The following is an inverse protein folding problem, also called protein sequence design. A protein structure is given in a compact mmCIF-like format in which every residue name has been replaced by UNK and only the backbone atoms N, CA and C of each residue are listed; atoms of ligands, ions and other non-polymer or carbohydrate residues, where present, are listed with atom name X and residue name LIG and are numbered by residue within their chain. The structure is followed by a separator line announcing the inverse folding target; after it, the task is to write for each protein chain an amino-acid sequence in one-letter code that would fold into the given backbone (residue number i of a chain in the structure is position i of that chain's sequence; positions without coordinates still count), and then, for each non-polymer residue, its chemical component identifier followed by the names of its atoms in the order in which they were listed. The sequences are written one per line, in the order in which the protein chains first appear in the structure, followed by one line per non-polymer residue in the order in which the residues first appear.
data_IF_851659701989
#
_entry.id   IF_851659701989
#
_cell.length_a   1.000
_cell.length_b   1.000
_cell.length_c   1.000
_cell.angle_alpha   90.00
_cell.angle_beta   90.00
_cell.angle_gamma   90.00
#
_symmetry.space_group_name_H-M   'P 1'
#
loop_
_entity.id
_entity.type
_entity.pdbx_description
1 polymer ?
#
# COMPACT_ATOMS: atom_id res chain seq x y z
N UNK A 1 -18.18 -6.60 -4.00
CA UNK A 1 -19.76 -5.16 -4.52
C UNK A 1 -19.08 -4.12 -5.12
N UNK A 2 -19.24 -3.20 -6.23
CA UNK A 2 -18.48 -2.65 -7.12
C UNK A 2 -18.94 -0.98 -6.10
N UNK A 3 -18.10 -0.25 -5.72
CA UNK A 3 -18.38 0.95 -5.33
C UNK A 3 -17.81 1.89 -5.68
N UNK A 4 -18.97 3.88 -5.74
CA UNK A 4 -18.40 4.54 -6.08
C UNK A 4 -17.89 5.45 -5.22
N UNK A 5 -16.39 6.12 -5.35
CA UNK A 5 -16.27 7.47 -4.59
C UNK A 5 -16.73 8.83 -5.07
N UNK A 6 -16.35 9.42 -4.16
CA UNK A 6 -15.81 10.70 -4.53
C UNK A 6 -14.55 11.65 -4.00
N UNK A 7 -13.67 12.99 -4.50
CA UNK A 7 -12.83 13.33 -4.03
C UNK A 7 -13.10 14.87 -3.76
N UNK A 8 -12.88 15.63 -2.60
CA UNK A 8 -13.38 16.52 -1.90
C UNK A 8 -12.03 16.65 -1.20
N UNK A 9 -11.81 18.34 -1.37
CA UNK A 9 -10.56 19.16 -0.93
C UNK A 9 -10.80 20.39 -0.13
N UNK A 10 -11.12 19.80 1.47
CA UNK A 10 -11.82 21.29 2.44
C UNK A 10 -10.72 22.30 2.25
N UNK A 11 -9.46 22.10 2.09
CA UNK A 11 -8.94 23.03 2.24
C UNK A 11 -8.33 24.25 1.07
N UNK A 12 -9.35 23.85 -0.34
CA UNK A 12 -9.95 24.35 -1.65
C UNK A 12 -10.98 24.59 -1.58
N UNK A 13 -12.10 24.24 -0.76
CA UNK A 13 -13.91 24.48 -1.46
C UNK A 13 -14.17 24.76 0.28
N UNK A 14 -15.44 25.70 0.02
CA UNK A 14 -16.01 26.12 1.07
C UNK A 14 -16.92 24.87 1.61
N UNK A 15 -17.00 24.73 3.36
CA UNK A 15 -17.73 23.31 3.95
C UNK A 15 -19.40 23.81 3.28
N UNK A 16 -19.83 24.95 2.92
CA UNK A 16 -21.37 24.69 2.46
C UNK A 16 -21.57 24.32 1.06
N UNK A 17 -20.31 23.92 0.24
CA UNK A 17 -20.49 23.20 -1.23
C UNK A 17 -20.11 22.07 -1.14
N UNK A 18 -19.56 21.74 0.31
CA UNK A 18 -19.03 20.30 0.40
C UNK A 18 -19.91 19.56 0.69
N UNK A 19 -20.90 20.06 1.11
CA UNK A 19 -22.06 19.48 2.33
C UNK A 19 -23.20 19.36 1.02
N UNK A 20 -23.63 20.57 -0.27
CA UNK A 20 -24.38 20.16 -1.09
C UNK A 20 -23.76 19.06 -1.98
N UNK A 21 -22.44 19.02 -2.21
CA UNK A 21 -21.79 18.02 -2.88
C UNK A 21 -21.72 16.57 -2.77
N UNK A 22 -21.46 16.29 -1.28
CA UNK A 22 -21.86 15.16 -0.61
C UNK A 22 -23.33 14.46 -0.68
N UNK A 23 -24.34 15.28 -0.20
CA UNK A 23 -25.76 15.31 -0.49
C UNK A 23 -26.18 14.96 -2.09
N UNK A 24 -25.46 15.25 -3.05
CA UNK A 24 -25.91 15.30 -4.57
C UNK A 24 -24.94 13.71 -4.56
N UNK A 25 -23.98 13.36 -4.23
CA UNK A 25 -23.41 12.06 -4.15
C UNK A 25 -24.10 11.21 -3.74
N UNK A 26 -24.34 11.24 -2.38
CA UNK A 26 -25.71 10.18 -1.44
C UNK A 26 -26.61 9.86 -2.31
N UNK A 27 -27.42 10.83 -2.62
CA UNK A 27 -28.58 10.67 -3.71
C UNK A 27 -27.91 9.79 -4.85
N UNK A 28 -26.93 10.23 -5.75
CA UNK A 28 -26.49 8.77 -6.62
C UNK A 28 -25.81 7.60 -5.86
N UNK A 29 -25.92 7.70 -4.76
CA UNK A 29 -25.88 6.18 -3.80
C UNK A 29 -23.95 5.53 -4.22
N UNK A 30 -23.29 6.89 -4.14
CA UNK A 30 -21.90 6.51 -3.84
C UNK A 30 -21.76 6.69 -2.61
N UNK A 31 -20.63 5.85 -1.68
CA UNK A 31 -20.38 5.32 -0.70
C UNK A 31 -19.03 5.52 0.09
N UNK A 32 -17.99 6.21 -0.96
CA UNK A 32 -16.97 6.32 -0.70
C UNK A 32 -16.39 8.02 -0.87
N UNK A 33 -15.70 8.61 0.71
CA UNK A 33 -15.22 10.05 -0.21
C UNK A 33 -13.43 9.38 0.13
N UNK A 34 -12.35 10.30 -0.98
CA UNK A 34 -11.37 10.31 -0.57
C UNK A 34 -11.06 11.73 -0.46
N UNK A 35 -10.05 12.45 0.37
CA UNK A 35 -9.85 13.36 0.62
C UNK A 35 -8.31 13.54 0.96
N UNK A 36 -7.51 14.75 0.70
CA UNK A 36 -6.21 14.69 0.88
C UNK A 36 -6.01 15.63 2.28
N UNK A 37 -5.17 15.30 3.11
CA UNK A 37 -4.45 16.12 3.92
C UNK A 37 -3.08 16.87 3.96
N UNK A 38 -3.11 17.82 3.33
CA UNK A 38 -1.74 17.98 2.72
C UNK A 38 -1.01 18.91 3.94
N UNK A 39 -1.82 19.60 4.43
CA UNK A 39 -1.59 20.75 5.63
C UNK A 39 -2.57 20.95 6.69
N UNK A 40 -2.42 21.38 8.19
CA UNK A 40 -3.07 21.51 9.17
C UNK A 40 -3.56 22.92 9.40
N UNK A 41 -2.51 23.73 8.89
CA UNK A 41 -3.00 24.77 8.80
C UNK A 41 -2.30 25.78 7.51
N UNK A 42 -3.10 26.75 6.80
CA UNK A 42 -2.84 27.74 5.50
C UNK A 42 -1.79 28.55 5.96
N UNK A 43 -0.90 29.16 5.20
CA UNK A 43 -0.08 30.35 5.21
C UNK A 43 -0.97 31.38 6.07
N UNK A 44 -1.94 31.38 6.05
CA UNK A 44 -2.87 32.94 6.49
C UNK A 44 -3.81 32.46 8.09
N UNK A 45 -2.85 31.13 8.67
CA UNK A 45 -3.49 30.75 10.00
C UNK A 45 -5.08 30.22 9.84
N UNK A 46 -5.56 29.51 9.15
CA UNK A 46 -6.98 29.35 9.28
C UNK A 46 -7.38 27.95 9.53
N UNK A 47 -7.93 27.27 10.65
CA UNK A 47 -7.64 26.24 11.09
C UNK A 47 -8.67 25.25 10.17
N UNK A 48 -7.46 24.56 9.50
CA UNK A 48 -8.20 23.38 7.97
C UNK A 48 -8.38 22.33 9.26
N UNK A 49 -8.37 21.85 10.14
CA UNK A 49 -8.46 20.96 11.48
C UNK A 49 -9.95 21.07 11.22
N UNK A 50 -10.31 21.98 12.04
CA UNK A 50 -11.66 22.26 11.87
C UNK A 50 -12.58 22.05 10.85
N UNK A 51 -12.49 22.86 9.43
CA UNK A 51 -13.29 22.72 8.44
C UNK A 51 -13.52 21.17 8.15
N UNK A 52 -11.99 20.25 8.37
CA UNK A 52 -11.94 18.97 7.79
C UNK A 52 -12.66 18.01 8.85
N UNK A 53 -12.62 18.46 10.06
CA UNK A 53 -13.39 17.80 11.02
C UNK A 53 -15.01 17.72 10.77
N UNK A 54 -15.20 19.22 10.20
CA UNK A 54 -17.12 19.12 10.23
C UNK A 54 -17.37 18.53 9.09
N UNK A 55 -16.58 18.64 7.70
CA UNK A 55 -16.64 17.79 6.37
C UNK A 55 -16.50 16.22 6.43
N UNK A 56 -15.43 15.83 7.51
CA UNK A 56 -15.67 14.40 7.60
C UNK A 56 -16.88 13.78 8.42
N UNK A 57 -17.34 14.65 9.80
CA UNK A 57 -18.57 14.56 10.48
C UNK A 57 -20.00 14.12 9.51
N UNK A 58 -19.88 15.53 8.68
CA UNK A 58 -21.07 15.56 7.59
C UNK A 58 -20.95 14.48 6.79
N UNK A 59 -19.81 13.14 6.32
CA UNK A 59 -20.06 12.63 5.01
C UNK A 59 -20.35 11.15 6.46
N UNK A 60 -19.62 10.88 7.45
CA UNK A 60 -20.14 10.28 8.41
C UNK A 60 -21.83 9.98 8.76
N UNK A 61 -22.08 11.20 8.65
CA UNK A 61 -23.93 11.00 9.21
C UNK A 61 -24.58 10.90 7.50
N UNK A 62 -23.82 10.96 6.39
CA UNK A 62 -24.46 10.23 5.03
C UNK A 62 -24.39 8.57 4.91
N UNK A 63 -23.52 7.98 5.89
CA UNK A 63 -22.63 6.85 5.97
C UNK A 63 -21.68 6.88 4.96
N UNK A 64 -20.91 7.74 4.30
CA UNK A 64 -19.81 7.48 3.46
C UNK A 64 -18.39 6.96 4.60
N UNK A 65 -17.50 6.18 3.81
CA UNK A 65 -16.34 5.70 4.05
C UNK A 65 -15.22 6.88 3.60
N UNK A 66 -14.91 7.79 4.85
CA UNK A 66 -13.65 8.64 4.34
C UNK A 66 -12.41 8.10 4.58
N UNK A 67 -11.55 8.08 2.99
CA UNK A 67 -10.64 7.92 3.18
C UNK A 67 -9.39 9.22 3.03
N UNK A 68 -8.46 9.21 4.01
CA UNK A 68 -7.60 10.67 4.05
C UNK A 68 -6.53 10.00 3.64
N UNK A 69 -6.01 10.92 2.66
CA UNK A 69 -4.42 10.50 1.78
C UNK A 69 -3.26 11.35 2.99
N UNK A 70 -2.71 10.66 3.47
CA UNK A 70 -1.10 11.35 4.04
C UNK A 70 -0.06 11.13 3.74
N UNK A 71 0.56 12.04 3.32
CA UNK A 71 2.07 12.13 3.31
C UNK A 71 2.55 12.06 4.84
N UNK A 72 4.13 11.08 4.56
CA UNK A 72 5.11 10.79 5.71
C UNK A 72 5.31 11.98 5.81
N UNK A 73 5.61 13.14 5.22
CA UNK A 73 6.02 14.87 6.69
C UNK A 73 4.95 15.03 7.03
N UNK A 74 3.90 14.88 6.88
CA UNK A 74 2.87 15.40 7.52
C UNK A 74 3.30 14.25 8.97
N UNK A 75 3.78 13.08 8.91
CA UNK A 75 3.48 12.37 10.23
C UNK A 75 4.86 13.73 10.99
N UNK A 76 6.06 13.62 10.05
CA UNK A 76 7.33 14.59 10.81
C UNK A 76 6.79 15.76 11.58
N UNK A 77 6.14 16.98 10.78
CA UNK A 77 6.08 18.13 10.88
C UNK A 77 5.04 17.98 11.89
N UNK A 78 4.45 17.08 12.22
CA UNK A 78 3.32 16.78 13.56
C UNK A 78 3.88 16.35 14.45
N UNK A 79 5.02 16.23 14.61
CA UNK A 79 5.67 15.06 15.65
C UNK A 79 5.29 13.86 16.26
N UNK A 80 4.14 13.41 15.06
CA UNK A 80 3.53 12.65 15.13
C UNK A 80 3.92 10.95 15.39
N UNK A 81 4.00 9.82 16.22
CA UNK A 81 4.73 8.23 15.91
C UNK A 81 3.64 7.86 15.04
N UNK A 82 3.86 7.04 14.28
CA UNK A 82 3.60 5.81 12.88
C UNK A 82 2.21 5.23 13.46
N UNK A 83 2.87 4.83 15.32
CA UNK A 83 1.88 3.84 16.04
C UNK A 83 0.64 4.78 16.70
N UNK A 84 0.93 6.05 16.94
CA UNK A 84 -0.25 6.69 17.54
C UNK A 84 -1.31 7.57 16.34
N UNK A 85 -2.00 6.66 16.03
CA UNK A 85 -3.45 7.15 14.95
C UNK A 85 -4.46 7.69 15.43
N UNK A 86 -4.25 8.06 17.11
CA UNK A 86 -5.21 8.69 17.70
C UNK A 86 -6.06 9.97 16.96
N UNK A 87 -5.02 10.66 16.29
CA UNK A 87 -5.93 12.10 15.67
C UNK A 87 -6.60 12.07 14.74
N UNK A 88 -5.90 10.60 13.72
CA UNK A 88 -7.20 10.37 12.75
C UNK A 88 -8.31 9.48 12.69
N UNK A 89 -8.30 8.81 14.33
CA UNK A 89 -9.26 8.34 14.95
C UNK A 89 -10.43 9.22 15.56
N UNK A 90 -9.73 10.44 16.09
CA UNK A 90 -10.49 11.68 16.43
C UNK A 90 -11.15 12.79 15.34
N UNK A 91 -10.51 12.67 13.99
CA UNK A 91 -10.99 13.00 13.28
C UNK A 91 -12.40 12.51 13.06
N UNK A 92 -12.64 10.92 12.68
CA UNK A 92 -13.52 10.02 12.54
C UNK A 92 -13.44 9.71 11.05
N UNK A 93 -12.21 8.88 10.41
CA UNK A 93 -12.03 8.97 8.93
C UNK A 93 -12.35 7.09 9.41
N UNK A 94 -12.47 6.66 8.16
CA UNK A 94 -12.38 5.31 8.14
C UNK A 94 -11.39 4.51 7.69
N UNK A 95 -10.24 5.35 7.06
CA UNK A 95 -8.61 4.93 6.88
C UNK A 95 -8.13 6.01 6.25
N UNK A 96 -6.83 5.48 6.22
CA UNK A 96 -5.96 6.26 6.13
C UNK A 96 -5.30 5.86 4.69
N UNK A 97 -4.79 6.40 3.59
CA UNK A 97 -4.02 6.12 2.26
C UNK A 97 -3.07 6.72 2.36
N UNK A 98 -1.77 5.90 2.11
CA UNK A 98 -0.26 6.47 2.62
C UNK A 98 0.30 6.34 1.28
N UNK A 99 0.44 7.67 1.08
CA UNK A 99 0.83 7.91 -0.67
C UNK A 99 2.58 7.62 -0.72
N UNK A 100 3.03 8.09 0.05
CA UNK A 100 4.57 7.38 -0.29
C UNK A 100 5.11 6.09 0.32
N UNK A 101 5.42 5.13 -0.23
CA UNK A 101 6.61 3.90 0.86
C UNK A 101 6.78 4.02 1.85
N UNK A 102 6.65 3.45 2.96
CA UNK A 102 7.58 3.37 4.12
C UNK A 102 8.03 1.78 3.89
N UNK A 103 8.51 1.39 5.37
CA UNK A 103 9.33 0.62 5.14
C UNK A 103 8.64 -0.96 4.99
N UNK A 104 7.68 -1.04 5.28
CA UNK A 104 6.82 -1.98 4.72
C UNK A 104 6.30 -2.63 6.74
N UNK A 105 7.06 -1.84 7.42
CA UNK A 105 7.21 -2.64 9.18
C UNK A 105 6.15 -1.51 9.71
N UNK A 106 6.60 -0.07 9.44
CA UNK A 106 5.47 0.68 9.91
C UNK A 106 3.96 0.53 9.34
N UNK A 107 3.52 -0.14 8.01
CA UNK A 107 2.21 -0.34 7.62
C UNK A 107 1.83 -1.48 8.09
N UNK A 108 2.63 -2.67 8.05
CA UNK A 108 2.14 -3.56 8.57
C UNK A 108 1.42 -3.21 10.18
N UNK A 109 2.79 -2.85 11.22
CA UNK A 109 1.91 -2.50 12.36
C UNK A 109 0.91 -1.35 12.64
N UNK A 110 0.61 -0.25 11.76
CA UNK A 110 -1.01 0.58 11.70
C UNK A 110 -1.74 -0.43 11.58
N UNK A 111 -1.63 -1.66 10.84
CA UNK A 111 -2.80 -2.25 10.08
C UNK A 111 -3.31 -3.12 11.37
N UNK A 112 -2.66 -3.44 12.88
CA UNK A 112 -2.99 -3.16 14.07
C UNK A 112 -3.05 -2.70 15.14
N UNK A 113 -3.71 -1.22 14.66
CA UNK A 113 -4.22 -0.11 15.37
C UNK A 113 -5.52 -0.49 16.51
N UNK A 114 -5.28 -0.17 17.42
CA UNK A 114 -6.73 -0.17 18.24
C UNK A 114 -8.03 0.35 17.59
N UNK A 115 -7.69 1.38 16.96
CA UNK A 115 -9.00 2.55 16.49
C UNK A 115 -9.87 1.41 15.73
N UNK A 116 -9.38 0.54 14.59
CA UNK A 116 -10.45 -0.53 13.69
C UNK A 116 -10.11 0.17 12.37
N UNK A 117 -9.21 1.54 12.25
CA UNK A 117 -8.57 2.28 10.91
C UNK A 117 -8.03 1.27 10.29
N UNK A 118 -8.68 1.61 8.81
CA UNK A 118 -8.07 1.02 7.85
C UNK A 118 -7.27 1.61 6.93
N UNK A 119 -5.70 0.64 6.87
CA UNK A 119 -4.63 0.89 6.13
C UNK A 119 -4.70 0.84 4.53
N UNK A 120 -4.65 1.66 3.83
CA UNK A 120 -4.76 1.63 2.29
C UNK A 120 -3.09 1.97 1.74
N UNK A 121 -3.05 1.06 0.88
CA UNK A 121 -1.19 1.42 0.00
C UNK A 121 -1.41 2.11 -0.96
N UNK A 122 -0.61 2.87 -1.31
CA UNK A 122 -0.45 3.30 -2.85
C UNK A 122 0.20 1.62 -3.69
N UNK A 123 -0.72 1.50 -4.57
CA UNK A 123 -0.85 0.50 -5.34
C UNK A 123 0.61 1.03 -6.42
N UNK A 124 0.70 1.86 -6.60
CA UNK A 124 1.80 2.83 -7.71
C UNK A 124 3.41 2.91 -6.61
N UNK A 125 2.93 3.44 -5.30
CA UNK A 125 4.27 3.57 -4.69
C UNK A 125 4.56 2.20 -3.89
N UNK A 126 5.89 1.28 -4.17
CA UNK A 126 5.91 0.10 -3.72
C UNK A 126 6.78 0.16 -2.22
N UNK A 127 5.94 -0.48 -1.58
CA UNK A 127 5.85 -1.63 -0.17
C UNK A 127 6.57 -2.92 -0.79
N UNK A 128 7.71 -2.30 -1.74
CA UNK A 128 7.95 -3.89 -2.32
C UNK A 128 9.38 -4.53 -2.04
N UNK A 129 9.56 -4.73 -0.39
CA UNK A 129 9.98 -5.52 0.01
C UNK A 129 9.54 -6.79 0.72
N UNK A 130 7.65 -6.41 0.99
CA UNK A 130 7.26 -7.53 1.81
C UNK A 130 6.73 -8.34 0.34
N UNK A 131 6.24 -7.64 -0.67
CA UNK A 131 5.99 -8.54 -1.42
C UNK A 131 6.65 -9.00 -2.11
N UNK A 132 8.44 -8.60 -2.36
CA UNK A 132 9.51 -9.42 -3.03
C UNK A 132 9.45 -10.43 -2.10
N UNK A 133 9.06 -10.63 -0.51
CA UNK A 133 9.49 -12.00 -0.04
C UNK A 133 8.54 -12.66 -0.30
N UNK A 134 7.23 -12.17 -0.26
CA UNK A 134 6.17 -13.13 -0.55
C UNK A 134 6.45 -13.42 -1.88
N UNK A 135 6.83 -13.13 -2.98
CA UNK A 135 6.98 -13.35 -4.13
C UNK A 135 7.95 -14.37 -4.46
N UNK A 136 9.21 -13.95 -3.58
CA UNK A 136 10.18 -15.37 -3.67
C UNK A 136 9.71 -16.44 -2.99
N UNK A 137 9.44 -16.41 -1.87
CA UNK A 137 8.60 -17.61 -1.39
C UNK A 137 7.73 -18.56 -2.11
N UNK A 138 6.74 -17.62 -2.98
CA UNK A 138 6.42 -18.70 -3.46
C UNK A 138 6.46 -18.96 -4.86
N UNK A 139 7.61 -18.50 -5.69
CA UNK A 139 7.65 -18.61 -6.75
C UNK A 139 9.13 -20.11 -6.64
N UNK A 140 9.87 -20.35 -5.23
CA UNK A 140 10.77 -21.04 -4.28
C UNK A 140 9.57 -22.64 -3.80
N UNK A 141 8.29 -22.09 -3.35
CA UNK A 141 7.35 -22.74 -3.50
C UNK A 141 6.98 -24.18 -4.18
N UNK A 142 6.90 -23.05 -5.59
CA UNK A 142 6.45 -23.45 -6.75
C UNK A 142 7.28 -24.24 -7.80
N UNK A 143 8.19 -23.62 -7.59
CA UNK A 143 9.75 -24.66 -7.97
C UNK A 143 10.44 -26.27 -7.23
N UNK A 144 9.83 -26.13 -6.27
CA UNK A 144 9.82 -27.26 -5.15
C UNK A 144 9.05 -28.75 -5.32
N UNK A 145 7.52 -27.92 -5.38
CA UNK A 145 6.25 -28.71 -6.16
C UNK A 145 6.64 -28.88 -7.69
N UNK A 146 6.87 -28.65 -8.46
CA UNK A 146 7.82 -28.85 -9.66
C UNK A 146 8.56 -30.07 -9.93
N UNK A 147 9.63 -30.00 -8.58
CA UNK A 147 10.47 -31.11 -8.46
C UNK A 147 9.78 -32.72 -7.54
N UNK A 148 8.92 -31.89 -7.12
CA UNK A 148 7.74 -33.12 -6.35
C UNK A 148 7.33 -33.90 -7.22
N UNK A 149 6.68 -33.24 -8.38
CA UNK A 149 5.74 -33.79 -9.49
C UNK A 149 6.52 -34.74 -10.48
N UNK A 150 7.97 -34.15 -10.95
CA UNK A 150 8.78 -34.72 -11.55
C UNK A 150 9.09 -36.39 -11.05
N UNK A 151 9.75 -36.04 -10.14
CA UNK A 151 9.85 -37.39 -8.78
C UNK A 151 8.59 -38.51 -8.43
N UNK A 152 7.13 -38.06 -8.52
CA UNK A 152 6.35 -38.87 -8.46
C UNK A 152 5.98 -39.32 -9.63
N UNK A 153 6.85 -38.99 -11.35
CA UNK A 153 6.53 -39.35 -12.22
C UNK A 153 5.43 -38.63 -13.61
N UNK A 154 4.99 -37.30 -12.82
CA UNK A 154 4.14 -36.87 -13.66
C UNK A 154 4.78 -35.77 -14.48
N UNK A 155 4.54 -35.40 -15.82
CA UNK A 155 5.54 -35.14 -17.14
C UNK A 155 4.91 -33.48 -17.42
N UNK A 156 3.36 -33.54 -17.24
CA UNK A 156 2.68 -31.90 -17.67
C UNK A 156 2.99 -30.94 -16.17
N UNK A 157 2.56 -31.21 -15.32
CA UNK A 157 2.11 -30.59 -13.75
C UNK A 157 3.66 -30.13 -13.09
N UNK A 158 5.08 -30.60 -13.63
CA UNK A 158 6.26 -29.62 -13.16
C UNK A 158 6.24 -28.53 -14.42
N UNK A 159 6.05 -28.57 -15.85
CA UNK A 159 6.47 -27.55 -16.13
C UNK A 159 5.30 -26.67 -15.87
N UNK A 160 4.28 -27.02 -15.44
CA UNK A 160 3.24 -25.91 -15.09
C UNK A 160 3.71 -25.33 -14.31
N UNK A 161 4.14 -26.42 -13.00
CA UNK A 161 4.73 -25.55 -11.64
C UNK A 161 6.00 -24.74 -12.01
N UNK A 162 6.75 -24.86 -13.10
CA UNK A 162 7.55 -24.08 -13.21
C UNK A 162 7.36 -22.79 -13.86
N UNK A 163 6.39 -22.69 -14.62
CA UNK A 163 5.56 -21.71 -15.60
C UNK A 163 4.86 -20.75 -14.08
N UNK A 164 4.17 -21.26 -13.52
CA UNK A 164 3.65 -20.95 -11.81
C UNK A 164 5.19 -19.81 -10.98
N UNK A 165 5.90 -20.60 -11.30
CA UNK A 165 7.16 -19.88 -10.20
C UNK A 165 7.61 -18.89 -11.37
N UNK A 166 7.48 -19.03 -12.76
CA UNK A 166 8.24 -17.71 -13.35
C UNK A 166 7.57 -16.35 -13.38
N UNK A 167 5.99 -17.37 -12.93
CA UNK A 167 5.29 -16.00 -13.12
C UNK A 167 5.65 -15.26 -11.78
N UNK A 168 5.50 -15.40 -10.57
CA UNK A 168 5.56 -15.05 -9.48
C UNK A 168 6.99 -14.15 -9.35
N UNK A 169 7.88 -14.38 -9.94
CA UNK A 169 9.32 -14.06 -9.89
C UNK A 169 9.81 -12.87 -11.09
N UNK A 170 8.53 -12.40 -11.95
CA UNK A 170 8.78 -11.37 -13.00
C UNK A 170 9.11 -9.61 -12.34
N UNK A 171 7.72 -9.97 -11.84
CA UNK A 171 7.39 -8.23 -10.82
C UNK A 171 8.98 -8.10 -10.17
N UNK A 172 9.21 -9.03 -9.53
CA UNK A 172 10.17 -9.16 -8.16
C UNK A 172 11.63 -8.63 -9.40
N UNK A 173 11.72 -9.57 -10.13
CA UNK A 173 13.13 -9.39 -10.79
C UNK A 173 13.49 -8.31 -11.36
N UNK A 174 12.18 -7.55 -12.44
CA UNK A 174 12.12 -6.41 -12.25
C UNK A 174 12.13 -5.49 -11.45
N UNK A 175 11.37 -5.39 -10.56
CA UNK A 175 12.04 -4.11 -9.28
C UNK A 175 13.45 -3.97 -9.09
N UNK A 176 13.70 -5.54 -8.75
CA UNK A 176 15.36 -5.42 -8.28
C UNK A 176 16.60 -4.80 -9.91
N UNK A 177 16.08 -5.42 -10.50
CA UNK A 177 16.65 -4.76 -11.76
C UNK A 177 16.73 -2.97 -11.69
N UNK A 178 15.42 -2.53 -11.43
CA UNK A 178 15.23 -0.77 -11.45
C UNK A 178 15.95 -0.42 -10.29
N UNK A 179 15.86 -0.97 -9.54
CA UNK A 179 17.16 -0.55 -7.84
C UNK A 179 18.54 -0.74 -8.38
N UNK A 180 19.11 -1.82 -8.81
CA UNK A 180 20.29 -1.74 -9.60
C UNK A 180 20.83 -0.57 -10.25
N UNK A 181 19.51 -0.17 -11.74
CA UNK A 181 19.64 0.87 -12.34
C UNK A 181 19.84 2.35 -11.76
N UNK A 182 18.93 2.33 -10.66
CA UNK A 182 18.64 3.63 -10.21
C UNK A 182 20.69 3.85 -9.01
N UNK A 183 21.06 2.83 -8.26
CA UNK A 183 22.14 3.08 -7.58
C UNK A 183 22.84 3.39 -8.85
N UNK A 184 23.13 2.48 -9.54
CA UNK A 184 24.34 2.45 -10.85
C UNK A 184 24.43 4.35 -11.32
N UNK A 185 23.41 5.04 -11.24
CA UNK A 185 22.98 6.37 -11.57
C UNK A 185 23.07 7.14 -10.36
N UNK A 186 23.71 7.05 -9.32
CA UNK A 186 24.22 7.97 -8.11
C UNK A 186 22.98 8.17 -7.93
N UNK A 187 21.93 7.17 -7.70
CA UNK A 187 20.16 7.63 -6.42
C UNK A 187 20.51 6.42 -5.43
N UNK A 188 21.54 6.66 -4.65
CA UNK A 188 21.93 5.76 -3.41
C UNK A 188 20.20 5.42 -3.26
N UNK A 189 19.86 3.83 -2.98
CA UNK A 189 18.66 4.01 -1.61
C UNK A 189 19.37 3.59 -0.53
N UNK A 190 18.77 4.12 0.77
CA UNK A 190 19.15 3.70 1.97
C UNK A 190 18.82 1.90 2.02
N UNK A 191 19.68 1.50 2.79
CA UNK A 191 20.00 0.22 2.94
C UNK A 191 19.34 -0.22 4.60
N UNK A 192 18.09 -0.98 4.35
CA UNK A 192 17.66 -1.50 5.21
C UNK A 192 17.40 -3.17 5.36
N UNK A 193 17.39 -4.01 6.42
CA UNK A 193 17.53 -5.37 6.84
C UNK A 193 16.80 -5.82 5.97
N UNK A 194 15.21 -5.45 6.09
CA UNK A 194 14.25 -5.80 4.97
C UNK A 194 14.84 -5.80 3.73
N UNK A 195 15.21 -5.31 3.01
CA UNK A 195 15.89 -4.62 1.47
C UNK A 195 16.60 -5.97 1.21
N UNK A 196 17.89 -6.36 2.56
CA UNK A 196 18.42 -7.34 2.35
C UNK A 196 17.91 -9.27 2.26
N UNK A 197 17.08 -8.80 2.85
CA UNK A 197 16.19 -10.02 3.26
C UNK A 197 15.52 -10.47 2.16
N UNK A 198 14.65 -9.30 1.55
CA UNK A 198 14.35 -9.29 0.39
C UNK A 198 15.03 -9.86 -1.01
N UNK A 199 16.23 -8.84 -0.86
CA UNK A 199 16.50 -9.72 -2.04
C UNK A 199 17.11 -11.13 -2.13
N UNK A 200 17.70 -11.68 -0.78
CA UNK A 200 18.05 -13.16 -0.49
C UNK A 200 17.01 -13.78 -0.96
N UNK A 201 16.07 -14.04 -0.42
CA UNK A 201 14.32 -14.18 -1.02
C UNK A 201 14.29 -14.37 -2.70
N UNK A 202 14.50 -13.55 -3.27
CA UNK A 202 14.93 -13.25 -4.56
C UNK A 202 15.42 -14.30 -5.41
N UNK A 203 16.87 -13.68 -5.34
CA UNK A 203 17.85 -14.97 -5.62
C UNK A 203 17.95 -16.05 -5.25
N UNK A 204 17.56 -16.40 -4.13
CA UNK A 204 17.40 -17.91 -3.46
C UNK A 204 16.52 -18.45 -4.33
N UNK A 205 15.20 -17.98 -4.66
CA UNK A 205 14.37 -18.45 -5.84
C UNK A 205 14.79 -18.55 -7.03
N UNK A 206 15.18 -17.76 -7.80
CA UNK A 206 15.84 -17.51 -8.88
C UNK A 206 16.66 -18.95 -9.10
N UNK A 207 17.54 -18.97 -8.33
CA UNK A 207 18.72 -20.33 -8.26
C UNK A 207 17.78 -21.75 -8.22
N UNK A 208 16.86 -21.75 -7.28
CA UNK A 208 16.40 -23.12 -7.14
C UNK A 208 14.83 -23.28 -8.18
N UNK A 209 14.60 -21.93 -8.68
CA UNK A 209 14.11 -22.19 -10.30
C UNK A 209 14.66 -22.99 -11.28
N UNK A 210 16.55 -22.31 -11.34
CA UNK A 210 16.95 -22.86 -12.45
C UNK A 210 17.43 -24.12 -12.13
N UNK A 211 17.64 -24.73 -10.48
CA UNK A 211 17.97 -25.98 -10.39
C UNK A 211 16.62 -26.75 -10.72
N UNK A 212 15.58 -26.52 -10.50
CA UNK A 212 14.38 -27.31 -10.54
C UNK A 212 14.15 -27.30 -12.49
N UNK A 213 14.51 -26.35 -12.90
CA UNK A 213 14.36 -26.72 -14.49
C UNK A 213 15.08 -27.90 -14.95
N UNK A 214 16.38 -27.89 -14.93
CA UNK A 214 17.85 -29.09 -14.96
C UNK A 214 17.11 -30.04 -14.17
N UNK A 215 16.46 -30.35 -13.07
CA UNK A 215 15.83 -31.75 -12.53
C UNK A 215 14.57 -32.34 -13.66
N UNK A 216 13.93 -31.15 -13.54
CA UNK A 216 12.01 -31.49 -14.22
C UNK A 216 11.93 -31.72 -15.82
#
# INVERSE_FOLDING_TARGET
MRQLGVSIYPDQTDIADDKKYLDLAHKYGFTRVFTSLLQLVNDDGADILGQFKETVAYANSLNFKVVVDINPDLFQSLNIKYDDLSLFSDLGVWGLRLDEGFTGLEEAQMTRNPYGLKIELNISAGTNYVDRIMAGGNAKGAAFAAIKAAKEGHFEEPHAKLKESDGFMVDAHNAQTAMLTAEARGDHTEVSLLMFHAQDHIMNAITFRDLAGEIV
#
